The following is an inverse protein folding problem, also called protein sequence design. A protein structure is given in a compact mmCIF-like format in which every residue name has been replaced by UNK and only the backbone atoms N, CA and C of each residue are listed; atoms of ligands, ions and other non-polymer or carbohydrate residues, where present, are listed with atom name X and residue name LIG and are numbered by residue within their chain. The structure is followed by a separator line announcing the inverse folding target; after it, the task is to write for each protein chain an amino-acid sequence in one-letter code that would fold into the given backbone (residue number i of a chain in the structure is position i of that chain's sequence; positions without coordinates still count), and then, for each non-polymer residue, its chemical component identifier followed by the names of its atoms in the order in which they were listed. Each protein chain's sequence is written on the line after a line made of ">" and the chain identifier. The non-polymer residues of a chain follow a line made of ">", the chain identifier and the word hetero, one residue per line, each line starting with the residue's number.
data_IF_833699745528
#
_entry.id   IF_833699745528
#
_cell.length_a   1.000
_cell.length_b   1.000
_cell.length_c   1.000
_cell.angle_alpha   90.00
_cell.angle_beta   90.00
_cell.angle_gamma   90.00
#
_symmetry.space_group_name_H-M   'P 1'
#
loop_
_entity.id
_entity.type
_entity.pdbx_description
1 polymer ?
#
# COMPACT_ATOMS: atom_id res chain seq x y z
N UNK A 1 0.75 4.04 -34.34
CA UNK A 1 0.11 3.37 -32.81
C UNK A 1 0.01 3.81 -31.45
N UNK A 2 -0.87 3.80 -30.76
CA UNK A 2 -1.06 4.07 -29.14
C UNK A 2 0.05 3.22 -28.53
N UNK A 3 0.86 3.29 -28.32
CA UNK A 3 2.08 2.86 -26.42
C UNK A 3 1.11 2.81 -25.22
N UNK A 4 0.79 3.55 -25.19
CA UNK A 4 0.02 4.16 -23.49
C UNK A 4 -1.28 4.16 -23.98
N UNK A 5 -1.63 3.91 -22.36
CA UNK A 5 -3.34 3.92 -21.98
C UNK A 5 -3.56 5.73 -21.73
N UNK A 6 -2.42 6.35 -21.09
CA UNK A 6 -2.76 8.02 -20.58
C UNK A 6 -1.84 8.65 -21.48
N UNK A 7 -1.47 9.73 -22.05
CA UNK A 7 -0.37 10.62 -22.62
C UNK A 7 0.20 10.58 -21.86
N UNK A 8 0.11 11.26 -20.33
CA UNK A 8 0.64 11.61 -19.42
C UNK A 8 1.19 10.58 -18.37
N UNK A 9 2.00 9.91 -18.38
CA UNK A 9 2.24 8.31 -17.06
C UNK A 9 1.98 8.76 -15.73
N UNK A 10 2.23 10.18 -15.26
CA UNK A 10 2.33 10.72 -13.70
C UNK A 10 0.95 10.71 -13.99
N UNK A 11 -0.17 10.74 -14.71
CA UNK A 11 -1.89 10.35 -14.14
C UNK A 11 -1.69 9.01 -13.63
N UNK A 12 -1.69 7.82 -14.60
CA UNK A 12 -1.28 6.62 -14.58
C UNK A 12 -1.73 6.02 -12.80
N UNK A 13 -2.36 5.50 -12.23
CA UNK A 13 -2.64 5.17 -11.09
C UNK A 13 -1.80 3.64 -10.80
N UNK A 14 -1.45 3.06 -12.09
CA UNK A 14 -1.41 1.60 -12.43
C UNK A 14 -2.27 0.44 -11.41
N UNK A 15 -3.49 0.77 -11.60
CA UNK A 15 -4.88 0.12 -11.05
C UNK A 15 -4.89 -1.29 -11.80
N UNK A 16 -4.31 -1.49 -13.25
CA UNK A 16 -4.80 -2.60 -13.68
C UNK A 16 -6.09 -2.68 -14.82
N UNK A 17 -7.16 -2.06 -14.62
CA UNK A 17 -8.23 -2.28 -15.10
C UNK A 17 -8.34 -1.49 -16.62
N UNK A 18 -7.30 -0.93 -17.49
CA UNK A 18 -7.50 -0.94 -18.52
C UNK A 18 -7.01 -2.62 -19.04
N UNK A 19 -6.23 -3.28 -18.77
CA UNK A 19 -6.22 -4.93 -19.11
C UNK A 19 -7.38 -5.48 -19.22
N UNK A 20 -8.05 -5.48 -18.09
CA UNK A 20 -9.20 -6.28 -18.14
C UNK A 20 -10.48 -5.91 -19.14
N UNK A 21 -10.50 -4.27 -19.29
CA UNK A 21 -11.38 -3.78 -19.94
C UNK A 21 -11.09 -4.08 -21.17
N UNK A 22 -9.92 -4.11 -22.07
CA UNK A 22 -9.84 -4.37 -23.77
C UNK A 22 -10.61 -5.62 -24.15
N UNK A 23 -10.69 -5.72 -25.00
CA UNK A 23 -11.49 -6.89 -25.94
C UNK A 23 -10.79 -7.95 -26.55
N UNK A 24 -9.31 -7.21 -26.50
CA UNK A 24 -8.39 -7.95 -27.54
C UNK A 24 -7.71 -8.23 -26.70
N UNK A 25 -7.16 -8.15 -25.14
CA UNK A 25 -6.11 -8.35 -24.61
C UNK A 25 -4.83 -8.10 -25.30
N UNK A 26 -4.54 -6.43 -25.78
CA UNK A 26 -3.73 -5.86 -26.12
C UNK A 26 -2.93 -4.96 -25.15
N UNK A 27 -3.15 -5.02 -23.92
CA UNK A 27 -2.93 -4.25 -22.73
C UNK A 27 -1.78 -5.39 -21.56
N UNK A 28 -1.17 -4.98 -21.34
CA UNK A 28 0.07 -5.84 -20.20
C UNK A 28 0.63 -5.01 -19.14
N UNK A 29 0.69 -4.83 -17.81
CA UNK A 29 1.40 -4.55 -17.08
C UNK A 29 2.67 -4.51 -17.22
N UNK A 30 4.13 -4.11 -17.21
CA UNK A 30 5.25 -3.62 -17.60
C UNK A 30 5.78 -2.69 -16.62
N UNK A 31 6.87 -2.97 -15.97
CA UNK A 31 7.72 -2.14 -15.49
C UNK A 31 8.48 -0.81 -16.02
N UNK A 32 8.72 0.03 -15.64
CA UNK A 32 9.54 0.88 -16.45
C UNK A 32 10.45 1.26 -15.71
N UNK A 33 11.11 2.33 -15.76
CA UNK A 33 12.80 2.56 -15.43
C UNK A 33 13.01 2.97 -13.89
N UNK A 34 11.23 2.88 -13.07
CA UNK A 34 11.79 2.97 -11.48
C UNK A 34 10.84 1.80 -11.16
N UNK A 35 10.67 1.00 -11.80
CA UNK A 35 10.23 -0.04 -11.42
C UNK A 35 8.74 -0.85 -11.62
N UNK A 36 8.00 0.87 -11.44
CA UNK A 36 6.59 0.62 -11.02
C UNK A 36 6.05 0.18 -12.52
N UNK A 37 4.84 -0.83 -12.50
CA UNK A 37 3.90 -1.41 -13.11
C UNK A 37 2.99 -0.55 -14.15
N UNK A 38 3.56 -0.21 -15.29
CA UNK A 38 2.50 0.64 -16.47
C UNK A 38 1.82 -0.50 -17.13
N UNK A 39 0.50 0.09 -17.77
CA UNK A 39 -0.06 -0.46 -18.89
C UNK A 39 0.61 0.12 -20.13
N UNK A 40 1.19 -1.04 -21.21
CA UNK A 40 2.00 -1.19 -22.31
C UNK A 40 0.82 -1.76 -23.12
N UNK A 41 0.65 -1.24 -24.43
CA UNK A 41 -0.68 -1.90 -25.24
C UNK A 41 0.89 -2.47 -26.85
N UNK A 42 0.11 -3.65 -26.77
CA UNK A 42 0.52 -4.28 -28.32
C UNK A 42 -0.31 -3.81 -29.27
N UNK A 43 0.52 -2.84 -30.26
CA UNK A 43 -0.16 -2.24 -31.46
C UNK A 43 -0.34 -3.30 -32.24
N UNK A 44 -0.12 -4.35 -32.18
CA UNK A 44 -0.78 -5.53 -33.29
C UNK A 44 -1.78 -6.03 -32.92
N UNK A 45 -2.35 -5.88 -31.94
CA UNK A 45 -3.21 -6.66 -31.36
C UNK A 45 -4.65 -5.31 -30.88
N UNK A 46 -3.83 -3.82 -31.05
CA UNK A 46 -4.90 -3.00 -30.79
C UNK A 46 -5.57 -2.51 -31.74
N UNK A 47 -6.97 -2.93 -32.26
CA UNK A 47 -7.93 -2.42 -33.02
C UNK A 47 -8.29 -0.84 -32.55
N UNK A 48 -7.87 -0.14 -31.63
CA UNK A 48 -7.66 1.74 -31.60
C UNK A 48 -9.27 2.09 -31.41
N UNK A 49 -9.90 0.84 -30.27
CA UNK A 49 -11.42 0.94 -29.85
C UNK A 49 -11.31 2.29 -29.00
N UNK A 50 -10.49 2.79 -28.36
CA UNK A 50 -10.35 3.76 -27.40
C UNK A 50 -10.81 3.39 -25.75
N UNK A 51 -11.31 2.14 -25.94
CA UNK A 51 -12.40 2.06 -24.65
C UNK A 51 -11.69 1.93 -23.40
N UNK A 52 -10.24 1.45 -23.38
CA UNK A 52 -9.48 1.43 -21.91
C UNK A 52 -9.17 2.87 -21.71
N UNK A 53 -9.12 3.84 -22.61
CA UNK A 53 -9.02 5.63 -22.41
C UNK A 53 -10.50 6.02 -21.77
N UNK A 54 -11.60 5.89 -22.20
CA UNK A 54 -12.88 6.31 -22.54
C UNK A 54 -13.10 5.53 -20.78
N UNK A 55 -12.85 4.19 -20.09
CA UNK A 55 -12.88 4.19 -19.05
C UNK A 55 -12.06 4.43 -17.88
N UNK A 56 -10.90 4.85 -18.05
CA UNK A 56 -10.21 5.04 -17.00
C UNK A 56 -10.53 6.10 -16.11
N UNK A 57 -9.89 5.43 -14.74
CA UNK A 57 -10.50 6.37 -13.80
C UNK A 57 -9.94 7.27 -13.03
N UNK A 58 -8.83 7.83 -14.00
CA UNK A 58 -7.33 8.57 -13.99
C UNK A 58 -8.29 9.59 -14.21
N UNK A 59 -8.10 11.05 -13.22
CA UNK A 59 -8.78 12.58 -13.68
C UNK A 59 -9.76 12.78 -13.97
N UNK A 60 -10.96 11.20 -13.32
CA UNK A 60 -12.30 11.52 -12.97
C UNK A 60 -12.39 12.04 -11.64
N UNK A 61 -13.41 12.89 -12.00
CA UNK A 61 -14.10 13.64 -10.67
C UNK A 61 -15.17 12.63 -9.56
N UNK A 62 -14.90 12.23 -8.42
CA UNK A 62 -16.09 11.21 -7.92
C UNK A 62 -16.60 12.21 -6.65
N UNK A 63 -18.10 11.82 -6.68
CA UNK A 63 -18.77 12.59 -6.00
C UNK A 63 -18.73 12.40 -4.44
N UNK A 64 -19.20 13.16 -3.81
CA UNK A 64 -18.35 12.72 -1.96
C UNK A 64 -19.84 12.41 -1.84
N UNK A 65 -19.08 11.56 -0.85
CA UNK A 65 -20.72 10.71 0.45
C UNK A 65 -20.07 10.91 1.52
N UNK A 66 -21.31 11.10 2.39
CA UNK A 66 -21.00 11.37 3.80
C UNK A 66 -20.79 9.63 4.32
N UNK A 67 -20.09 9.84 4.88
CA UNK A 67 -19.17 8.39 5.52
C UNK A 67 -20.05 8.46 7.41
N UNK A 68 -20.35 6.92 7.81
CA UNK A 68 -20.52 7.02 9.08
C UNK A 68 -19.00 6.44 9.19
N UNK A 69 -18.75 7.01 10.91
CA UNK A 69 -16.78 6.56 11.42
C UNK A 69 -17.30 6.18 12.70
N UNK A 70 -16.55 4.88 13.18
CA UNK A 70 -17.07 4.43 14.45
C UNK A 70 -15.01 3.51 14.65
N UNK A 71 -14.73 3.40 15.76
CA UNK A 71 -13.23 2.62 16.27
C UNK A 71 -14.21 1.55 15.69
N UNK A 72 -13.40 0.39 15.88
CA UNK A 72 -13.64 -1.11 15.63
C UNK A 72 -12.23 -2.04 15.92
N UNK A 73 -12.91 -3.54 16.04
CA UNK A 73 -11.48 -4.16 16.70
C UNK A 73 -12.42 -5.72 16.64
N UNK A 74 -11.62 -6.62 16.02
CA UNK A 74 -12.10 -8.23 16.29
C UNK A 74 -12.65 -8.57 17.64
N UNK A 75 -13.20 -9.89 18.23
CA UNK A 75 -13.62 -9.43 19.63
C UNK A 75 -11.97 -11.06 19.63
N UNK A 76 -11.99 -11.74 18.59
CA UNK A 76 -10.79 -12.77 18.51
C UNK A 76 -9.27 -11.98 18.18
N UNK A 77 -8.89 -12.29 20.17
CA UNK A 77 -7.02 -11.30 19.49
C UNK A 77 -6.49 -12.31 18.89
N UNK A 78 -6.79 -13.72 18.40
CA UNK A 78 -5.46 -14.40 18.06
C UNK A 78 -5.24 -13.41 16.54
N UNK A 79 -6.72 -13.39 15.95
CA UNK A 79 -7.21 -13.23 14.77
C UNK A 79 -6.73 -11.58 14.58
N UNK A 80 -6.61 -10.62 15.53
CA UNK A 80 -5.86 -9.10 15.77
C UNK A 80 -4.53 -9.38 15.64
N UNK A 81 -3.95 -10.20 16.39
CA UNK A 81 -2.70 -10.32 16.65
C UNK A 81 -2.02 -10.37 14.88
N UNK A 82 -2.70 -11.15 14.32
CA UNK A 82 -1.94 -11.63 12.92
C UNK A 82 -2.62 -10.50 11.59
N UNK A 83 -3.54 -9.65 11.89
CA UNK A 83 -4.23 -8.49 11.50
C UNK A 83 -3.14 -7.74 11.54
N UNK A 84 -2.94 -6.08 10.41
CA UNK A 84 -2.54 -4.89 10.45
C UNK A 84 -2.84 -4.07 11.43
N UNK A 85 -4.28 -4.16 11.83
CA UNK A 85 -4.87 -3.02 12.57
C UNK A 85 -6.28 -4.21 13.31
N UNK A 86 -7.40 -3.59 13.54
CA UNK A 86 -8.26 -4.45 14.53
C UNK A 86 -9.13 -5.48 13.53
N UNK A 87 -8.43 -6.05 12.76
CA UNK A 87 -9.01 -7.44 12.04
C UNK A 87 -10.25 -7.50 11.36
N UNK A 88 -10.68 -6.18 11.00
CA UNK A 88 -11.84 -5.70 10.14
C UNK A 88 -12.46 -6.64 9.02
N UNK A 89 -11.17 -6.24 8.38
CA UNK A 89 -11.08 -7.17 7.07
C UNK A 89 -11.27 -9.11 6.83
N UNK A 90 -10.73 -9.41 7.71
CA UNK A 90 -11.19 -10.83 7.86
C UNK A 90 -12.19 -11.32 8.51
N UNK A 91 -12.79 -10.37 9.30
CA UNK A 91 -14.16 -10.64 9.56
C UNK A 91 -15.03 -10.78 8.21
N UNK A 92 -14.91 -9.99 7.56
CA UNK A 92 -15.87 -9.45 6.42
C UNK A 92 -15.82 -10.30 5.20
N UNK A 93 -14.63 -10.38 5.45
CA UNK A 93 -13.60 -11.90 3.94
C UNK A 93 -14.85 -12.84 4.77
N UNK A 94 -14.41 -13.92 5.65
CA UNK A 94 -15.28 -14.95 6.32
C UNK A 94 -16.43 -14.67 5.72
N UNK A 95 -17.62 -14.15 6.18
CA UNK A 95 -18.83 -13.38 5.59
C UNK A 95 -19.14 -13.51 4.50
N UNK A 96 -18.06 -13.24 2.99
CA UNK A 96 -18.59 -13.30 2.22
C UNK A 96 -18.17 -14.56 1.39
N UNK A 97 -17.37 -15.50 1.97
CA UNK A 97 -16.76 -16.62 1.97
C UNK A 97 -17.88 -17.70 2.23
N UNK A 98 -18.75 -17.33 3.50
CA UNK A 98 -19.54 -18.42 4.15
C UNK A 98 -20.78 -18.30 3.22
N UNK A 99 -21.34 -16.84 2.70
CA UNK A 99 -22.35 -16.75 1.49
C UNK A 99 -22.01 -17.59 0.50
N UNK A 100 -20.67 -18.08 0.21
CA UNK A 100 -20.47 -18.94 -1.32
C UNK A 100 -19.53 -18.10 -2.02
N UNK A 101 -19.37 -16.96 -1.89
CA UNK A 101 -18.74 -15.60 -2.81
C UNK A 101 -16.98 -15.60 -2.73
N UNK A 102 -16.47 -15.09 -3.59
CA UNK A 102 -15.09 -15.15 -3.46
C UNK A 102 -14.41 -13.74 -2.87
N UNK A 103 -13.45 -13.85 -1.91
CA UNK A 103 -12.83 -12.60 -1.57
C UNK A 103 -11.41 -12.27 -2.62
N UNK A 104 -10.98 -10.96 -2.77
CA UNK A 104 -9.79 -10.32 -3.67
C UNK A 104 -9.39 -9.38 -2.84
N UNK A 105 -7.47 -10.00 -3.01
CA UNK A 105 -7.21 -9.03 -1.83
C UNK A 105 -5.82 -9.17 -2.51
N UNK A 106 -4.34 -8.57 -1.71
CA UNK A 106 -3.32 -8.07 -2.07
C UNK A 106 -2.81 -9.63 -1.49
N UNK A 107 -1.58 -9.89 -2.21
CA UNK A 107 -0.70 -11.32 -1.13
C UNK A 107 0.58 -11.03 -2.04
N UNK A 108 1.25 -12.27 -1.11
CA UNK A 108 2.66 -12.34 -2.15
C UNK A 108 2.69 -13.26 -3.11
N UNK A 109 3.39 -13.68 -4.05
CA UNK A 109 3.70 -14.41 -5.01
C UNK A 109 4.93 -15.19 -4.19
N UNK A 110 5.32 -16.64 -4.52
CA UNK A 110 6.51 -17.18 -4.60
C UNK A 110 7.90 -16.97 -4.25
N UNK A 111 7.72 -15.24 -5.49
CA UNK A 111 8.71 -14.49 -5.45
C UNK A 111 9.13 -13.54 -5.31
N UNK A 112 7.50 -13.09 -3.98
CA UNK A 112 7.53 -12.19 -3.65
C UNK A 112 7.15 -11.30 -4.12
N UNK A 113 6.59 -10.83 -5.23
CA UNK A 113 5.97 -10.07 -5.84
C UNK A 113 4.39 -9.90 -4.96
N UNK A 114 4.07 -8.72 -5.17
CA UNK A 114 2.67 -8.46 -4.80
C UNK A 114 1.69 -8.47 -6.00
N UNK A 115 0.47 -9.42 -5.77
CA UNK A 115 -0.24 -9.15 -6.53
C UNK A 115 -1.68 -9.42 -5.89
N UNK A 116 -2.58 -9.57 -6.43
CA UNK A 116 -4.29 -9.21 -5.97
C UNK A 116 -5.03 -10.63 -6.62
N UNK A 117 -4.88 -11.64 -5.68
CA UNK A 117 -5.54 -13.18 -5.75
C UNK A 117 -6.81 -13.48 -5.19
N UNK A 118 -7.83 -14.19 -5.39
CA UNK A 118 -8.70 -14.86 -5.27
C UNK A 118 -8.71 -15.91 -3.86
N UNK A 119 -9.51 -15.60 -3.09
CA UNK A 119 -9.74 -16.39 -2.02
C UNK A 119 -10.72 -17.10 -2.23
N UNK A 120 -10.78 -18.56 -1.97
CA UNK A 120 -12.64 -18.89 -1.91
C UNK A 120 -12.57 -19.97 -0.41
N UNK A 121 -11.77 -20.02 0.20
CA UNK A 121 -12.18 -20.65 1.69
C UNK A 121 -11.25 -19.50 2.89
N UNK A 122 -11.41 -19.87 3.81
CA UNK A 122 -11.33 -19.45 4.80
C UNK A 122 -9.55 -19.69 5.45
N UNK A 123 -8.74 -20.27 5.15
CA UNK A 123 -7.86 -20.86 4.76
C UNK A 123 -6.58 -20.29 4.12
N UNK A 124 -7.18 -19.66 2.40
CA UNK A 124 -6.46 -18.75 1.73
C UNK A 124 -6.32 -17.35 2.39
N UNK A 125 -7.42 -16.84 3.05
CA UNK A 125 -7.26 -15.68 3.52
C UNK A 125 -6.10 -15.29 4.27
N UNK A 126 -5.31 -15.97 4.75
CA UNK A 126 -3.85 -15.56 5.75
C UNK A 126 -2.95 -15.13 4.65
N UNK A 127 -2.66 -15.47 3.47
CA UNK A 127 -1.78 -14.75 2.36
C UNK A 127 -2.46 -12.76 2.48
N UNK A 128 -3.48 -13.04 2.52
CA UNK A 128 -4.01 -11.65 2.13
C UNK A 128 -3.83 -10.47 3.61
N UNK A 129 -3.63 -11.28 4.54
CA UNK A 129 -3.61 -10.42 6.16
C UNK A 129 -2.26 -9.79 6.22
N UNK A 130 -2.43 -8.39 6.56
CA UNK A 130 -1.11 -7.84 6.70
C UNK A 130 -0.91 -7.04 5.70
N UNK A 131 -0.37 -5.59 5.70
CA UNK A 131 -0.35 -4.72 4.61
C UNK A 131 0.99 -5.06 4.05
N UNK A 132 1.14 -5.00 2.64
CA UNK A 132 1.83 -4.77 1.46
C UNK A 132 2.40 -3.63 1.37
N UNK A 133 3.06 -2.67 1.64
CA UNK A 133 4.31 -1.65 1.07
C UNK A 133 4.26 -1.81 0.03
N UNK A 134 3.86 -2.14 -1.21
CA UNK A 134 4.51 -2.56 -2.59
C UNK A 134 3.19 -2.09 -3.59
N UNK A 135 3.42 -1.81 -4.78
CA UNK A 135 2.57 -1.64 -5.79
C UNK A 135 1.97 -3.24 -6.19
N UNK A 136 0.84 -3.70 -6.25
CA UNK A 136 0.28 -5.01 -5.81
C UNK A 136 -0.49 -4.66 -7.80
N UNK A 137 0.31 -5.74 -8.56
CA UNK A 137 -0.76 -6.45 -9.55
C UNK A 137 -2.06 -6.26 -9.34
N UNK A 138 -3.10 -5.71 -9.98
CA UNK A 138 -4.82 -6.20 -9.55
C UNK A 138 -5.79 -6.52 -10.87
N UNK A 139 -4.43 -6.80 -11.94
CA UNK A 139 -5.29 -6.32 -13.61
C UNK A 139 -6.11 -7.97 -13.73
N UNK A 140 -5.55 -9.05 -13.57
CA UNK A 140 -6.71 -10.60 -13.70
C UNK A 140 -7.55 -10.73 -12.79
N UNK A 141 -7.12 -9.80 -11.07
CA UNK A 141 -8.03 -10.26 -10.45
C UNK A 141 -9.72 -9.35 -10.55
N UNK A 142 -9.39 -8.33 -11.06
CA UNK A 142 -10.75 -7.38 -11.42
C UNK A 142 -11.36 -8.25 -12.39
N UNK A 143 -10.47 -8.28 -13.87
CA UNK A 143 -11.18 -9.44 -14.67
C UNK A 143 -11.97 -10.81 -14.16
N UNK A 144 -11.61 -11.21 -12.92
CA UNK A 144 -12.31 -12.66 -12.63
C UNK A 144 -13.30 -12.29 -11.96
N UNK A 145 -13.35 -10.71 -10.72
CA UNK A 145 -14.23 -10.50 -10.31
C UNK A 145 -15.13 -10.02 -11.11
N UNK A 146 -15.40 -9.49 -12.32
CA UNK A 146 -16.15 -8.85 -12.79
C UNK A 146 -16.79 -10.30 -13.67
N UNK A 147 -15.90 -11.53 -14.20
CA UNK A 147 -16.45 -12.39 -14.60
C UNK A 147 -17.34 -13.34 -13.13
N UNK A 148 -17.02 -13.38 -12.19
CA UNK A 148 -17.61 -13.67 -10.76
C UNK A 148 -18.99 -13.07 -10.59
N UNK A 149 -19.20 -12.03 -10.99
CA UNK A 149 -20.55 -10.97 -11.01
C UNK A 149 -21.84 -11.09 -11.88
N UNK A 150 -21.16 -11.62 -13.14
CA UNK A 150 -21.65 -11.92 -14.04
C UNK A 150 -22.47 -13.18 -14.16
N UNK A 151 -21.77 -14.00 -13.51
CA UNK A 151 -22.39 -15.24 -12.62
C UNK A 151 -22.97 -15.64 -11.62
N UNK A 152 -23.29 -13.86 -11.23
CA UNK A 152 -24.13 -14.04 -9.83
C UNK A 152 -23.76 -14.36 -8.34
N UNK A 153 -21.84 -14.32 -8.15
CA UNK A 153 -21.28 -14.71 -7.33
C UNK A 153 -20.81 -13.72 -6.54
N UNK A 154 -21.25 -14.04 -5.12
CA UNK A 154 -21.01 -12.62 -4.14
C UNK A 154 -18.97 -12.04 -4.61
N UNK A 155 -18.73 -11.00 -4.43
CA UNK A 155 -17.42 -10.65 -4.03
C UNK A 155 -17.00 -9.57 -3.52
N UNK A 156 -16.07 -10.11 -2.44
CA UNK A 156 -15.67 -8.95 -1.85
C UNK A 156 -14.05 -8.45 -2.23
N UNK A 157 -14.17 -7.38 -3.09
CA UNK A 157 -13.03 -6.43 -3.43
C UNK A 157 -12.30 -5.82 -2.54
N UNK A 158 -10.59 -6.20 -2.33
CA UNK A 158 -10.18 -5.34 -1.01
C UNK A 158 -8.95 -4.55 -2.13
N UNK A 159 -8.72 -3.55 -1.82
CA UNK A 159 -7.27 -2.73 -2.62
C UNK A 159 -7.46 -1.44 -2.06
N UNK A 160 -6.26 -0.80 -3.03
CA UNK A 160 -6.19 0.48 -2.60
C UNK A 160 -7.55 1.58 -3.55
N UNK A 161 -8.09 2.84 -3.13
CA UNK A 161 -9.07 3.70 -3.69
C UNK A 161 -9.08 3.80 -5.38
N UNK A 162 -7.76 3.55 -5.37
CA UNK A 162 -7.59 3.60 -7.11
C UNK A 162 -7.93 2.59 -8.01
N UNK A 163 -7.32 1.54 -7.32
CA UNK A 163 -7.85 -0.14 -7.43
C UNK A 163 -9.14 -0.26 -7.46
N UNK A 164 -9.83 0.46 -6.39
CA UNK A 164 -11.44 -0.20 -6.66
C UNK A 164 -12.24 0.83 -7.67
N UNK A 165 -11.64 2.12 -7.76
CA UNK A 165 -12.26 3.06 -8.89
C UNK A 165 -11.72 2.36 -9.98
N UNK A 166 -10.51 1.39 -10.03
CA UNK A 166 -10.22 0.77 -11.38
C UNK A 166 -12.07 -0.69 -11.93
N UNK A 167 -11.58 -1.05 -10.91
CA UNK A 167 -12.91 -2.52 -10.46
C UNK A 167 -14.12 -1.77 -10.98
N UNK A 168 -14.94 -0.63 -10.35
CA UNK A 168 -15.26 0.34 -10.86
C UNK A 168 -15.91 0.57 -12.32
N UNK A 169 -14.55 0.79 -13.12
CA UNK A 169 -14.60 1.27 -14.40
C UNK A 169 -14.74 -0.03 -15.06
N UNK A 170 -13.80 -1.05 -14.80
CA UNK A 170 -14.59 -2.19 -15.80
C UNK A 170 -15.58 -3.05 -15.24
N UNK A 171 -16.75 -2.71 -14.46
CA UNK A 171 -17.68 -3.65 -14.29
C UNK A 171 -18.65 -2.69 -15.83
N UNK A 172 -18.46 -1.82 -15.95
CA UNK A 172 -19.07 -1.22 -17.46
C UNK A 172 -20.29 -1.69 -17.71
N UNK A 173 -21.53 -1.48 -16.60
CA UNK A 173 -23.06 -1.81 -16.96
C UNK A 173 -23.33 -3.52 -16.02
N UNK A 174 -22.05 -4.54 -15.48
CA UNK A 174 -22.34 -5.36 -15.11
C UNK A 174 -23.44 -4.51 -13.81
N UNK A 175 -24.08 -5.94 -13.06
CA UNK A 175 -24.71 -5.74 -12.03
C UNK A 175 -23.53 -5.95 -10.75
N UNK A 176 -23.84 -4.72 -9.34
CA UNK A 176 -22.89 -4.90 -8.32
C UNK A 176 -23.30 -5.12 -7.75
N UNK A 177 -25.11 -5.52 -6.99
CA UNK A 177 -25.20 -5.84 -6.31
C UNK A 177 -24.80 -6.47 -4.98
N UNK A 178 -23.82 -7.93 -5.66
CA UNK A 178 -23.47 -8.90 -4.96
C UNK A 178 -21.86 -8.68 -4.96
N UNK A 179 -21.35 -7.22 -5.41
CA UNK A 179 -19.84 -6.80 -4.88
C UNK A 179 -20.14 -5.75 -3.22
N UNK A 180 -19.10 -6.17 -2.70
CA UNK A 180 -18.60 -5.49 -1.46
C UNK A 180 -17.70 -4.78 -1.88
N UNK A 181 -16.93 -3.44 -2.17
CA UNK A 181 -15.56 -3.09 -1.71
C UNK A 181 -15.22 -2.42 -0.87
N UNK A 182 -14.07 -2.61 -0.38
CA UNK A 182 -13.55 -2.59 0.66
C UNK A 182 -11.52 -1.95 0.42
N UNK A 183 -11.86 -0.14 0.17
CA UNK A 183 -10.83 0.06 0.44
C UNK A 183 -10.00 0.26 1.81
N UNK A 184 -8.63 1.19 1.65
CA UNK A 184 -8.24 1.41 3.17
C UNK A 184 -7.31 2.97 2.81
N UNK A 185 -7.53 3.49 3.85
CA UNK A 185 -6.25 4.62 3.57
C UNK A 185 -5.01 4.84 3.26
N UNK A 186 -4.51 5.23 2.28
CA UNK A 186 -3.80 4.94 1.43
C UNK A 186 -2.57 6.06 1.70
N UNK A 187 -1.40 5.75 2.03
CA UNK A 187 -0.27 6.48 2.17
C UNK A 187 0.57 6.79 0.78
N UNK A 188 0.59 6.01 -0.37
CA UNK A 188 0.64 5.42 -1.78
C UNK A 188 1.09 4.18 -1.54
N UNK A 189 1.63 4.22 -3.17
CA UNK A 189 2.62 2.89 -3.44
C UNK A 189 4.35 3.02 -3.39
N UNK A 190 4.72 2.18 -2.89
CA UNK A 190 6.17 2.44 -3.43
C UNK A 190 6.45 1.19 -4.60
N UNK A 191 7.40 1.82 -5.37
CA UNK A 191 7.81 0.64 -6.70
C UNK A 191 7.98 -0.66 -6.59
N UNK A 192 7.47 -1.71 -7.16
CA UNK A 192 7.94 -3.03 -7.02
C UNK A 192 8.99 -3.27 -7.20
N UNK A 193 9.88 -2.67 -8.42
CA UNK A 193 11.52 -2.78 -8.66
C UNK A 193 12.46 -2.13 -7.17
N UNK A 194 12.19 -1.49 -6.98
CA UNK A 194 12.75 -0.65 -5.42
C UNK A 194 12.94 -1.89 -4.32
N UNK A 195 11.34 -2.32 -3.98
CA UNK A 195 11.50 -4.02 -3.35
C UNK A 195 11.93 -4.90 -3.59
N UNK A 196 12.13 -5.15 -5.13
CA UNK A 196 12.97 -6.39 -5.04
C UNK A 196 14.39 -6.46 -5.14
N UNK A 197 14.91 -5.29 -5.33
CA UNK A 197 15.90 -4.74 -5.65
C UNK A 197 16.30 -4.63 -3.67
N UNK A 198 15.74 -4.12 -2.75
CA UNK A 198 15.94 -4.48 -1.71
C UNK A 198 15.87 -5.98 -1.04
N UNK A 199 15.14 -6.46 -1.48
CA UNK A 199 15.28 -8.29 -1.21
C UNK A 199 16.83 -8.75 -1.14
N UNK A 200 16.84 -8.07 -2.64
CA UNK A 200 18.34 -8.89 -3.41
C UNK A 200 19.19 -8.72 -2.71
N UNK A 201 19.43 -7.33 -1.94
CA UNK A 201 20.25 -6.77 -1.47
C UNK A 201 20.34 -7.58 0.17
N UNK A 202 19.49 -7.99 0.88
CA UNK A 202 19.44 -8.65 2.25
C UNK A 202 19.92 -10.23 2.04
N UNK A 203 19.34 -10.70 0.37
CA UNK A 203 19.96 -11.90 0.52
C UNK A 203 21.26 -12.07 0.26
N UNK A 204 21.76 -11.45 -0.15
CA UNK A 204 23.06 -11.30 -0.62
C UNK A 204 23.87 -10.90 0.61
N UNK A 205 23.54 -10.08 1.49
CA UNK A 205 24.27 -10.25 2.89
C UNK A 205 23.90 -11.20 3.59
N UNK A 206 22.69 -12.11 3.62
CA UNK A 206 22.26 -13.29 4.63
C UNK A 206 23.37 -14.74 3.28
N UNK A 207 23.28 -14.71 2.23
CA UNK A 207 23.30 -15.60 1.72
C UNK A 207 22.66 -16.67 1.23
N UNK A 208 21.11 -16.13 1.81
CA UNK A 208 19.63 -16.92 1.82
C UNK A 208 18.66 -16.61 1.61
N UNK A 209 18.06 -17.32 0.41
CA UNK A 209 16.81 -16.35 -0.03
C UNK A 209 15.65 -15.92 0.91
N UNK A 210 14.77 -14.64 0.77
CA UNK A 210 13.83 -14.40 1.66
C UNK A 210 12.82 -15.11 1.43
N UNK A 211 12.29 -15.99 2.08
CA UNK A 211 11.31 -16.81 1.69
C UNK A 211 9.69 -16.01 2.44
N UNK A 212 9.94 -15.34 2.99
CA UNK A 212 8.46 -14.59 3.52
C UNK A 212 8.77 -13.34 4.30
N UNK A 213 8.19 -12.24 4.33
CA UNK A 213 8.29 -10.77 4.53
C UNK A 213 6.99 -10.16 4.99
N UNK A 214 6.95 -9.53 6.18
CA UNK A 214 5.65 -8.84 7.18
C UNK A 214 6.13 -7.56 7.08
N UNK A 215 5.33 -6.66 6.76
CA UNK A 215 5.64 -5.12 7.42
C UNK A 215 5.12 -4.44 7.96
N UNK A 216 4.04 -5.34 8.76
CA UNK A 216 3.51 -5.02 9.81
C UNK A 216 3.27 -6.05 10.94
N UNK A 217 4.76 -6.73 11.12
CA UNK A 217 4.96 -7.30 12.27
C UNK A 217 4.64 -6.82 13.69
N UNK A 218 3.70 -7.23 14.22
CA UNK A 218 3.75 -6.77 15.83
C UNK A 218 4.25 -6.96 17.07
N UNK A 219 5.32 -7.91 17.01
CA UNK A 219 6.66 -8.02 17.70
C UNK A 219 6.64 -7.19 19.31
N UNK A 220 6.79 -6.09 18.67
CA UNK A 220 7.07 -4.52 19.36
C UNK A 220 6.36 -3.58 19.66
N UNK A 221 4.78 -4.44 19.28
CA UNK A 221 3.77 -3.26 19.43
C UNK A 221 2.78 -3.04 18.49
N UNK A 222 1.77 -2.75 18.32
CA UNK A 222 0.97 -2.41 17.41
C UNK A 222 1.51 -0.57 16.34
N UNK A 223 1.77 0.24 17.24
CA UNK A 223 2.47 1.42 17.05
C UNK A 223 3.90 1.45 16.78
N UNK A 224 4.94 0.51 17.46
CA UNK A 224 5.81 0.43 16.95
C UNK A 224 6.16 -0.65 16.31
N UNK A 225 5.19 -1.25 15.31
CA UNK A 225 5.53 -2.23 14.47
C UNK A 225 6.95 -2.19 13.55
N UNK A 226 7.23 -3.71 13.34
CA UNK A 226 8.76 -4.34 12.72
C UNK A 226 7.91 -4.59 11.23
N UNK A 227 9.01 -4.84 10.18
CA UNK A 227 9.47 -5.23 9.20
C UNK A 227 9.93 -6.68 9.75
N UNK A 228 9.92 -7.59 8.75
CA UNK A 228 10.31 -9.25 8.90
C UNK A 228 10.33 -9.71 8.01
N UNK A 229 11.59 -10.11 7.69
CA UNK A 229 12.00 -10.76 6.28
C UNK A 229 12.40 -12.37 7.53
N UNK A 230 11.86 -13.23 6.38
CA UNK A 230 12.62 -14.64 6.94
C UNK A 230 13.38 -15.38 6.12
N UNK A 231 14.39 -15.72 6.34
CA UNK A 231 15.27 -16.37 5.59
C UNK A 231 14.80 -18.29 5.57
N UNK A 232 15.35 -18.58 4.07
CA UNK A 232 15.41 -20.02 3.89
C UNK A 232 15.97 -20.91 4.69
N UNK A 233 17.17 -20.52 5.09
CA UNK A 233 18.03 -20.84 6.33
C UNK A 233 17.75 -20.66 7.72
N UNK A 234 16.64 -19.95 7.85
CA UNK A 234 15.76 -20.07 9.37
C UNK A 234 16.49 -18.34 9.69
N UNK A 235 17.17 -18.22 9.33
CA UNK A 235 17.24 -16.62 10.09
C UNK A 235 16.28 -15.80 9.48
N UNK A 236 15.83 -14.80 10.87
CA UNK A 236 15.12 -13.30 10.39
C UNK A 236 16.19 -11.71 10.11
N UNK A 237 15.58 -11.00 9.29
CA UNK A 237 15.88 -10.11 9.55
C UNK A 237 15.13 -9.04 9.96
N UNK A 238 14.90 -7.98 10.84
CA UNK A 238 14.25 -7.15 11.81
C UNK A 238 14.53 -5.48 11.62
N UNK A 239 13.07 -5.28 11.54
CA UNK A 239 13.54 -3.67 11.49
C UNK A 239 12.76 -2.64 11.65
N UNK A 240 12.59 -1.72 12.33
CA UNK A 240 11.77 -0.75 13.23
C UNK A 240 11.35 0.16 11.48
N UNK A 241 10.37 1.37 11.54
CA UNK A 241 9.86 2.49 10.94
C UNK A 241 11.57 3.23 10.74
N UNK A 242 11.76 3.31 11.81
CA UNK A 242 13.57 4.14 12.02
C UNK A 242 14.76 3.78 11.10
N UNK A 243 15.06 2.17 11.44
CA UNK A 243 16.05 0.82 11.59
C UNK A 243 16.15 0.70 10.23
N UNK A 244 14.53 0.14 9.33
CA UNK A 244 14.69 -0.94 8.29
C UNK A 244 15.08 0.43 7.02
N UNK A 245 15.84 0.42 6.00
CA UNK A 245 16.33 1.53 5.56
C UNK A 245 14.79 1.48 4.28
N UNK A 246 14.28 0.14 3.94
CA UNK A 246 12.94 -0.20 3.38
C UNK A 246 12.19 1.08 3.67
N UNK A 247 11.28 0.32 4.93
CA UNK A 247 10.54 0.88 5.56
C UNK A 247 10.47 2.35 5.26
N UNK A 248 11.64 2.89 6.36
CA UNK A 248 11.79 4.01 6.62
C UNK A 248 11.79 5.01 5.06
N UNK A 249 11.93 4.90 3.99
CA UNK A 249 12.30 5.52 2.36
C UNK A 249 10.50 5.85 2.15
N UNK A 250 10.07 4.47 2.61
CA UNK A 250 8.81 4.89 2.07
C UNK A 250 7.76 5.59 2.91
N UNK A 251 7.92 5.78 4.00
CA UNK A 251 7.30 6.45 5.57
C UNK A 251 7.67 7.71 5.20
N UNK A 252 9.02 8.05 4.29
CA UNK A 252 9.86 9.56 4.19
C UNK A 252 9.44 9.89 2.51
N UNK A 253 8.18 8.79 1.71
CA UNK A 253 7.58 9.44 0.57
C UNK A 253 8.95 9.03 -0.92
N UNK A 254 9.94 8.37 -0.46
CA UNK A 254 10.75 8.57 -1.20
C UNK A 254 10.91 8.29 -2.81
N UNK A 255 10.09 6.90 -2.62
CA UNK A 255 10.35 6.20 -3.62
C UNK A 255 8.30 5.93 -4.22
N UNK A 256 7.59 6.50 -3.62
CA UNK A 256 6.59 6.47 -4.02
C UNK A 256 6.07 6.79 -5.58
N UNK A 257 4.82 6.18 -6.26
CA UNK A 257 4.49 6.45 -7.46
C UNK A 257 4.04 7.63 -7.32
N UNK A 258 4.38 8.15 -9.00
CA UNK A 258 4.21 9.73 -9.33
C UNK A 258 2.73 10.27 -8.90
N UNK A 259 2.02 9.26 -9.22
CA UNK A 259 0.25 9.72 -9.32
C UNK A 259 -0.24 9.23 -7.67
N UNK A 260 0.65 9.10 -6.89
CA UNK A 260 0.14 9.12 -5.55
C UNK A 260 0.67 10.27 -4.98
N UNK A 261 1.29 11.42 -5.32
CA UNK A 261 1.43 12.79 -5.34
C UNK A 261 0.42 13.89 -5.80
N UNK A 262 -0.37 13.50 -6.45
CA UNK A 262 -1.52 13.79 -6.64
C UNK A 262 -2.49 13.80 -7.13
N UNK A 263 -2.93 12.58 -5.71
CA UNK A 263 -4.03 11.42 -5.80
C UNK A 263 -4.97 12.06 -5.64
N UNK A 264 -6.12 12.20 -6.92
CA UNK A 264 -7.40 12.79 -6.83
C UNK A 264 -8.67 11.78 -5.91
N UNK A 265 -8.10 10.50 -5.77
CA UNK A 265 -8.49 9.97 -4.88
C UNK A 265 -8.75 10.02 -3.17
N UNK A 266 -7.60 10.95 -2.81
CA UNK A 266 -7.35 11.15 -1.32
C UNK A 266 -8.32 12.59 -0.73
N UNK A 267 -9.18 13.52 -2.18
CA UNK A 267 -9.63 15.03 -1.67
C UNK A 267 -10.61 14.82 -1.41
N UNK A 268 -10.95 14.04 -0.04
CA UNK A 268 -12.48 13.97 0.34
C UNK A 268 -13.19 13.85 -0.57
N UNK A 269 -12.86 13.37 -2.01
CA UNK A 269 -13.58 12.17 -3.01
C UNK A 269 -13.56 11.01 -2.79
N UNK A 270 -13.38 10.28 -1.42
CA UNK A 270 -13.55 8.40 -1.72
C UNK A 270 -14.85 8.27 -1.89
N UNK A 271 -15.65 7.93 -3.23
CA UNK A 271 -16.47 7.19 -3.56
C UNK A 271 -16.61 5.86 -4.45
N UNK A 272 -15.86 4.89 -4.55
CA UNK A 272 -15.68 3.99 -5.20
C UNK A 272 -16.04 2.75 -3.79
N UNK A 273 -15.40 3.25 -3.12
CA UNK A 273 -15.25 1.81 -2.14
C UNK A 273 -17.20 1.68 -1.00
N UNK A 274 -17.82 1.04 -0.56
CA UNK A 274 -18.63 0.50 0.52
C UNK A 274 -18.37 0.44 2.09
N UNK A 275 -16.97 0.17 1.94
CA UNK A 275 -15.74 0.50 3.58
C UNK A 275 -14.81 0.98 3.13
N UNK A 276 -14.05 2.12 3.97
CA UNK A 276 -13.05 2.45 3.98
C UNK A 276 -12.44 1.51 5.37
N UNK A 277 -11.49 1.73 5.63
CA UNK A 277 -10.05 0.97 6.34
C UNK A 277 -8.95 1.75 6.69
N UNK A 278 -8.96 1.82 8.23
CA UNK A 278 -7.61 2.52 8.66
C UNK A 278 -7.51 1.93 9.74
N UNK A 279 -6.06 2.46 10.28
CA UNK A 279 -5.41 2.38 11.42
C UNK A 279 -6.44 3.83 12.55
N UNK A 280 -6.49 3.18 13.41
CA UNK A 280 -6.67 4.16 14.87
C UNK A 280 -5.53 4.82 15.00
N UNK A 281 -4.82 5.58 14.76
CA UNK A 281 -4.25 6.17 15.03
C UNK A 281 -4.52 6.98 16.15
N UNK A 282 -3.23 7.43 17.29
CA UNK A 282 -4.09 8.40 18.59
C UNK A 282 -4.92 7.58 18.78
N UNK A 283 -5.47 6.50 18.94
CA UNK A 283 -6.00 5.38 20.32
C UNK A 283 -6.18 5.69 21.79
N UNK A 284 -4.75 6.28 22.30
CA UNK A 284 -4.13 6.59 23.46
C UNK A 284 -4.84 7.66 23.72
N UNK A 285 -5.34 9.06 23.10
CA UNK A 285 -6.01 9.95 22.80
C UNK A 285 -7.29 9.74 23.04
N UNK A 286 -7.45 9.01 21.95
CA UNK A 286 -9.06 9.30 21.54
C UNK A 286 -9.92 8.09 22.46
N UNK A 287 -9.32 6.73 22.51
CA UNK A 287 -9.84 5.82 23.75
C UNK A 287 -8.95 4.76 24.04
N UNK A 288 -8.53 5.51 25.00
CA UNK A 288 -7.06 5.11 25.98
C UNK A 288 -7.74 3.80 26.19
N UNK A 289 -8.79 3.77 27.06
CA UNK A 289 -9.48 2.10 27.29
C UNK A 289 -9.65 1.23 26.62
N UNK A 290 -9.52 1.93 25.29
CA UNK A 290 -9.33 0.57 24.45
C UNK A 290 -8.23 0.30 23.54
N UNK A 291 -6.94 1.02 23.83
CA UNK A 291 -5.90 1.05 23.63
C UNK A 291 -4.70 -0.36 24.09
N UNK A 292 -4.95 -1.63 24.06
CA UNK A 292 -3.99 -2.62 24.44
C UNK A 292 -2.60 -2.67 23.29
N UNK A 293 -2.42 -1.71 22.43
CA UNK A 293 -1.21 -2.17 21.55
C UNK A 293 -1.65 -3.06 20.62
N UNK A 294 -2.34 -3.95 20.36
CA UNK A 294 -2.77 -4.92 19.56
C UNK A 294 -3.69 -4.99 17.86
N UNK A 295 -3.74 -3.05 18.26
CA UNK A 295 -4.59 -2.84 16.47
C UNK A 295 -5.81 -2.49 17.13
N UNK A 296 -6.49 -1.36 16.82
CA UNK A 296 -7.85 -0.13 16.22
C UNK A 296 -7.94 -0.34 15.22
N UNK A 297 -9.01 -0.45 14.30
CA UNK A 297 -9.81 0.13 13.28
C UNK A 297 -10.15 0.88 12.97
N UNK A 298 -9.75 2.30 12.49
CA UNK A 298 -10.86 3.01 12.28
C UNK A 298 -11.61 2.63 10.88
N UNK A 299 -13.02 2.75 11.21
CA UNK A 299 -13.95 2.02 9.70
C UNK A 299 -15.04 3.41 9.26
N UNK A 300 -15.06 3.58 8.59
CA UNK A 300 -16.22 4.32 7.64
C UNK A 300 -16.81 4.13 6.42
N UNK A 301 -18.11 3.71 6.73
CA UNK A 301 -19.38 3.33 5.68
C UNK A 301 -19.48 4.11 5.04
N UNK A 302 -19.62 3.93 3.71
CA UNK A 302 -20.38 5.06 2.46
C UNK A 302 -21.40 4.90 1.78
N UNK A 303 -22.20 3.28 2.07
CA UNK A 303 -23.13 2.97 1.40
C UNK A 303 -23.99 1.76 2.06
N UNK A 304 -25.09 1.50 2.39
CA UNK A 304 -25.80 0.77 2.94
C UNK A 304 -25.21 -0.32 3.47
N UNK A 305 -25.16 -1.26 1.77
CA UNK A 305 -24.26 -2.39 1.78
C UNK A 305 -23.13 -2.06 2.59
N UNK A 306 -22.35 -1.87 2.98
CA UNK A 306 -21.05 -1.27 3.51
C UNK A 306 -21.70 -1.23 4.90
N UNK A 307 -22.55 -0.77 5.73
CA UNK A 307 -23.83 -0.67 6.85
C UNK A 307 -23.83 -2.22 7.56
N UNK A 308 -24.96 -2.84 6.18
CA UNK A 308 -25.22 -4.21 6.34
C UNK A 308 -24.13 -5.36 6.74
N UNK A 309 -23.08 -5.72 5.60
CA UNK A 309 -21.95 -5.89 6.03
C UNK A 309 -21.37 -5.80 6.99
N UNK A 310 -21.31 -4.71 7.77
CA UNK A 310 -20.66 -4.44 9.30
C UNK A 310 -21.66 -4.66 9.98
N UNK A 311 -22.54 -4.81 10.38
CA UNK A 311 -23.77 -5.28 10.99
C UNK A 311 -24.17 -6.78 10.93
N UNK A 312 -23.69 -7.42 9.90
CA UNK A 312 -23.80 -8.93 9.64
C UNK A 312 -22.13 -9.52 10.75
N UNK A 313 -21.36 -9.08 10.19
CA UNK A 313 -20.53 -8.81 11.11
C UNK A 313 -20.37 -8.42 13.08
N UNK A 314 -21.39 -8.10 13.00
CA UNK A 314 -21.54 -7.55 14.51
C UNK A 314 -21.61 -8.29 15.80
N UNK A 315 -21.41 -9.67 16.18
CA UNK A 315 -21.37 -10.53 17.01
C UNK A 315 -19.69 -10.83 17.28
N UNK A 316 -18.72 -10.77 16.26
CA UNK A 316 -17.52 -10.94 16.02
C UNK A 316 -16.48 -9.82 16.38
N UNK A 317 -17.35 -8.59 16.46
CA UNK A 317 -16.66 -7.34 16.30
C UNK A 317 -16.74 -6.19 17.48
N UNK A 318 -16.27 -5.78 18.27
CA UNK A 318 -16.21 -4.48 19.10
C UNK A 318 -16.47 -3.09 18.36
N UNK A 319 -17.59 -2.50 18.54
CA UNK A 319 -17.37 -1.00 17.87
C UNK A 319 -17.90 -0.52 18.92
N UNK A 320 -17.47 1.18 18.76
CA UNK A 320 -17.29 2.28 19.67
C UNK A 320 -17.12 3.36 19.12
N UNK A 321 -17.93 4.55 19.35
CA UNK A 321 -18.10 5.80 18.70
C UNK A 321 -16.48 6.59 18.58
N UNK A 322 -15.98 7.05 17.14
CA UNK A 322 -14.91 8.08 17.51
C UNK A 322 -15.57 9.40 17.40
N UNK A 323 -15.04 10.47 18.08
CA UNK A 323 -15.36 11.68 18.19
C UNK A 323 -15.65 12.62 16.79
N UNK A 324 -14.72 12.31 15.93
CA UNK A 324 -14.64 13.67 15.12
C UNK A 324 -13.67 13.08 14.07
N UNK A 325 -14.17 13.57 12.31
CA UNK A 325 -13.09 13.54 11.54
C UNK A 325 -11.83 14.37 11.81
N UNK A 326 -12.07 15.54 12.51
CA UNK A 326 -10.99 16.37 12.51
C UNK A 326 -9.40 15.71 13.53
N UNK A 327 -10.16 15.11 14.37
CA UNK A 327 -9.18 14.62 15.14
C UNK A 327 -8.40 13.27 14.87
N UNK A 328 -9.24 12.00 13.83
CA UNK A 328 -9.03 11.38 13.03
C UNK A 328 -8.07 11.94 11.57
N UNK A 329 -8.14 13.04 11.08
CA UNK A 329 -7.23 13.45 10.34
C UNK A 329 -6.41 14.28 10.68
N UNK A 330 -6.09 14.73 11.46
CA UNK A 330 -4.93 15.42 12.22
C UNK A 330 -3.60 14.26 12.15
N UNK A 331 -4.26 12.84 13.28
CA UNK A 331 -3.75 11.41 13.22
C UNK A 331 -3.36 10.90 12.05
N UNK A 332 -4.15 11.00 11.02
CA UNK A 332 -3.87 10.18 9.70
C UNK A 332 -4.37 11.21 8.59
N UNK A 333 -3.30 11.83 8.03
CA UNK A 333 -3.48 13.12 7.22
C UNK A 333 -3.52 12.64 5.75
N UNK A 334 -3.36 11.22 5.34
CA UNK A 334 -3.49 10.32 4.34
C UNK A 334 -5.11 10.19 3.79
N UNK A 335 -5.93 10.63 5.21
CA UNK A 335 -7.49 10.59 4.83
C UNK A 335 -7.86 11.47 4.21
N UNK A 336 -6.95 12.76 3.87
CA UNK A 336 -7.57 13.97 3.07
C UNK A 336 -6.45 14.48 2.33
N UNK A 337 -5.24 14.22 2.31
CA UNK A 337 -4.24 15.19 1.68
C UNK A 337 -3.28 13.78 1.06
N UNK A 338 -2.69 13.84 -0.27
CA UNK A 338 -2.21 13.08 -0.80
C UNK A 338 -0.43 13.22 -0.43
N UNK A 339 0.39 11.88 -0.43
CA UNK A 339 1.71 12.36 0.23
C UNK A 339 2.41 13.12 -0.67
N UNK A 340 3.31 14.24 -0.11
CA UNK A 340 4.15 15.31 -1.05
C UNK A 340 5.32 14.00 -1.23
N UNK A 341 5.68 14.52 -2.60
CA UNK A 341 7.29 14.06 -2.83
C UNK A 341 8.53 14.26 -1.88
N UNK A 342 9.21 13.56 -1.88
CA UNK A 342 10.58 13.93 -1.27
C UNK A 342 10.97 14.58 -2.15
N UNK A 343 11.90 15.55 -1.86
CA UNK A 343 13.00 16.71 -2.63
C UNK A 343 13.73 15.67 -2.99
N UNK A 344 14.60 14.55 -2.44
CA UNK A 344 15.37 13.57 -2.77
C UNK A 344 15.20 12.67 -4.30
N UNK A 345 13.95 12.43 -4.31
CA UNK A 345 13.27 11.15 -5.13
C UNK A 345 14.21 11.34 -6.39
N UNK A 346 14.09 12.11 -7.16
CA UNK A 346 14.73 12.45 -8.46
C UNK A 346 16.31 11.99 -7.92
N UNK A 347 16.77 12.25 -7.35
CA UNK A 347 18.79 12.04 -6.83
C UNK A 347 18.14 10.95 -6.55
N UNK A 348 17.17 9.94 -5.61
CA UNK A 348 17.36 8.77 -5.50
C UNK A 348 17.11 7.82 -6.99
N UNK A 349 15.99 8.16 -7.88
CA UNK A 349 15.86 7.08 -8.39
C UNK A 349 17.14 7.37 -9.74
N UNK A 350 17.20 8.34 -10.48
CA UNK A 350 19.10 9.02 -10.76
C UNK A 350 19.78 7.75 -10.69
N UNK A 351 19.89 7.16 -9.34
CA UNK A 351 21.23 6.44 -8.82
C UNK A 351 20.80 5.05 -8.86
N UNK A 352 19.17 4.54 -8.57
CA UNK A 352 18.68 3.33 -8.76
C UNK A 352 18.62 2.62 -9.48
N UNK A 353 18.58 3.28 -10.74
CA UNK A 353 18.50 3.04 -12.05
C UNK A 353 20.18 2.21 -12.44
N UNK A 354 21.10 2.71 -12.21
CA UNK A 354 22.74 2.17 -12.50
C UNK A 354 22.85 1.16 -11.32
N UNK A 355 22.67 1.26 -9.95
CA UNK A 355 23.52 0.66 -9.06
C UNK A 355 21.73 -0.35 -8.23
N UNK A 356 21.00 -0.09 -8.23
CA UNK A 356 19.69 -0.77 -7.71
C UNK A 356 19.50 0.04 -6.16
N UNK A 357 18.88 -0.47 -5.42
CA UNK A 357 18.73 -0.14 -4.18
C UNK A 357 20.12 -0.49 -3.40
N UNK A 358 20.43 0.55 -2.51
CA UNK A 358 21.93 0.33 -1.49
C UNK A 358 21.06 1.01 -0.20
N UNK A 359 20.69 0.03 0.85
CA UNK A 359 20.45 0.38 2.13
C UNK A 359 20.81 1.48 2.74
N UNK A 360 22.32 1.58 3.11
CA UNK A 360 23.07 2.28 3.63
C UNK A 360 23.12 4.03 3.02
N UNK A 361 23.24 3.83 1.50
CA UNK A 361 23.04 5.33 1.01
C UNK A 361 21.48 5.91 1.10
N UNK A 362 20.55 5.16 1.25
CA UNK A 362 18.67 5.28 1.74
C UNK A 362 19.00 5.88 2.98
N UNK A 363 19.17 5.46 3.75
CA UNK A 363 19.58 5.91 5.68
C UNK A 363 20.67 6.95 5.32
N UNK A 364 21.78 7.21 4.65
CA UNK A 364 22.33 8.05 4.90
C UNK A 364 21.96 9.54 3.91
N UNK A 365 20.95 9.27 2.86
CA UNK A 365 20.53 10.48 2.23
C UNK A 365 19.06 10.87 3.00
N UNK A 366 18.24 9.90 3.58
CA UNK A 366 17.31 10.29 4.75
C UNK A 366 17.82 11.33 5.73
N UNK A 367 18.37 10.45 6.62
CA UNK A 367 19.18 11.05 7.78
C UNK A 367 19.85 12.57 7.84
N UNK A 368 20.59 12.46 6.26
CA UNK A 368 21.75 13.71 6.32
C UNK A 368 23.02 13.11 7.01
N UNK A 369 24.01 13.75 6.80
CA UNK A 369 25.48 13.40 7.33
C UNK A 369 25.49 12.84 8.81
N UNK A 370 25.87 11.90 9.19
CA UNK A 370 26.08 11.88 11.07
C UNK A 370 26.65 13.23 11.30
N UNK A 371 26.86 13.21 12.90
CA UNK A 371 27.71 14.61 13.48
C UNK A 371 29.02 14.20 13.11
N UNK A 372 29.64 12.95 12.78
CA UNK A 372 30.80 12.75 12.73
C UNK A 372 31.20 13.12 11.40
N UNK A 373 30.70 12.77 10.22
CA UNK A 373 30.62 13.39 9.16
C UNK A 373 30.56 14.88 8.89
N UNK A 374 29.75 15.70 9.43
CA UNK A 374 29.84 16.64 9.59
C UNK A 374 31.16 17.62 10.48
N UNK A 375 31.40 17.03 11.17
CA UNK A 375 32.54 17.53 11.80
C UNK A 375 34.14 17.10 11.24
N UNK A 376 34.12 15.77 10.16
CA UNK A 376 35.45 16.01 9.61
C UNK A 376 35.00 16.63 8.37
N UNK A 377 34.10 17.19 7.94
CA UNK A 377 33.20 18.30 6.71
C UNK A 377 33.95 19.45 7.03
N UNK A 378 33.91 19.65 8.48
CA UNK A 378 34.49 21.29 9.12
C UNK A 378 35.69 21.34 9.74
N UNK A 379 36.24 19.83 9.48
CA UNK A 379 38.12 19.74 9.91
C UNK A 379 38.75 19.68 8.56
N UNK A 380 38.09 19.61 7.00
CA UNK A 380 38.39 19.48 5.80
C UNK A 380 38.19 20.77 5.30
N UNK A 381 37.52 21.68 5.73
CA UNK A 381 37.22 23.05 5.37
C UNK A 381 38.08 24.31 6.23
N UNK A 382 39.25 23.68 7.44
CA UNK A 382 39.95 24.35 8.12
C UNK A 382 40.83 25.18 6.88
N UNK A 383 41.22 26.56 7.37
CA UNK A 383 42.51 27.13 6.49
C UNK A 383 43.41 26.14 7.32
N UNK A 384 44.87 25.83 6.47
CA UNK A 384 46.17 25.36 6.36
C UNK A 384 46.47 25.46 8.00
N UNK A 385 46.36 27.40 8.28
CA UNK A 385 47.29 27.40 9.14
C UNK A 385 46.15 27.07 10.83
N UNK A 386 44.59 26.50 10.55
CA UNK A 386 44.31 26.23 11.58
C UNK A 386 44.46 24.19 11.93
N UNK A 387 44.68 24.08 10.85
CA UNK A 387 44.94 22.66 10.64
C UNK A 387 46.79 22.43 11.84
N UNK A 388 47.37 23.32 10.89
CA UNK A 388 48.50 23.04 12.44
C UNK A 388 48.10 23.61 13.71
N UNK A 389 47.60 24.08 13.94
CA UNK A 389 47.42 24.54 15.78
C UNK A 389 46.82 22.94 16.26
N UNK A 390 46.01 22.22 15.38
CA UNK A 390 45.09 21.36 15.72
C UNK A 390 46.45 19.90 15.96
N UNK A 391 47.27 20.04 15.09
CA UNK A 391 48.36 19.04 15.19
C UNK A 391 49.15 19.47 16.36
N UNK A 392 49.18 20.80 16.68
CA UNK A 392 50.44 20.81 17.97
C UNK A 392 49.74 20.56 19.08
N UNK A 393 47.92 20.77 19.22
CA UNK A 393 47.55 20.45 20.53
C UNK A 393 47.40 18.68 20.54
N UNK A 394 47.59 17.62 19.41
CA UNK A 394 46.94 16.54 19.95
C UNK A 394 48.81 16.00 20.08
N UNK A 395 49.88 16.83 20.28
CA UNK A 395 51.24 16.08 20.20
C UNK A 395 51.94 16.65 21.25
N UNK A 396 51.09 17.50 22.20
CA UNK A 396 51.50 17.64 23.48
C UNK A 396 51.03 16.85 24.54
#
# INVERSE_FOLDING_TARGET
>A
MRQTVRKNPAECTGCGACVSICPKQAITMQPDAEGFLYPKVDGEKCVSCDLCEKRCPAGREMPERPAHLFGAQAKDEALRGQSSSGGVFTLLAREVIRQGGVVFGAAFDEALHVEHIGAFDESELSGMRGSKYVQSDAADAIGNAVSLLKRDIPVLFSGTPCQISGLMAALGGTKADKLLTVDFVCHGVPSPGVFASYLAELEKERGSRVRAYAFRDKRLGWKNFSVVATFENGETHTGTQTTDPYLYGFLQNLYLRPSCHECGQLRGKRDAADITLADLWGAETICPERDDDTGLSLVMTHTQKGRQALDAIGAQVTRFAVQNMESMTRMNPSLVQPSKPHDKRAAFFKRYRSNGFESERVMKLLRGPSAAERAAKRIAHLPVGAMRRIKNLITK
#
